data_IF_460696228434
#
_entry.id   IF_460696228434
#
_cell.length_a   1.000
_cell.length_b   1.000
_cell.length_c   1.000
_cell.angle_alpha   90.00
_cell.angle_beta   90.00
_cell.angle_gamma   90.00
#
_symmetry.space_group_name_H-M   'P 1'
#
loop_
_entity.id
_entity.type
_entity.pdbx_description
1 polymer ?
#
# COMPACT_ATOMS: atom_id res chain seq x y z
N UNK A 1 10.88 -29.71 3.98
CA UNK A 1 11.78 -29.80 2.85
C UNK A 1 13.07 -28.64 3.53
N UNK A 2 14.62 -28.71 3.48
CA UNK A 2 15.29 -27.88 4.02
C UNK A 2 15.35 -26.95 2.88
N UNK A 3 15.67 -25.77 3.70
CA UNK A 3 15.85 -24.64 2.56
C UNK A 3 17.33 -24.47 2.19
N UNK A 4 17.45 -24.62 1.54
CA UNK A 4 18.98 -24.47 0.99
C UNK A 4 19.44 -22.51 1.12
N UNK A 5 18.55 -22.21 0.31
CA UNK A 5 18.96 -20.32 0.68
C UNK A 5 18.00 -19.44 0.03
N UNK A 6 17.57 -18.33 0.92
CA UNK A 6 16.64 -17.21 1.00
C UNK A 6 17.16 -15.86 0.09
N UNK A 7 16.51 -15.37 -0.54
CA UNK A 7 17.01 -13.80 -1.10
C UNK A 7 15.82 -12.65 -0.25
N UNK A 8 16.43 -12.24 0.34
CA UNK A 8 15.36 -11.25 0.57
C UNK A 8 15.65 -9.79 0.04
N UNK A 9 14.60 -9.11 -0.77
CA UNK A 9 14.59 -8.51 -1.76
C UNK A 9 14.60 -7.49 -1.49
N UNK A 10 15.04 -6.32 -1.34
CA UNK A 10 15.38 -4.94 -0.73
C UNK A 10 15.68 -3.66 -1.62
N UNK A 11 15.68 -2.55 -0.64
CA UNK A 11 16.13 -1.08 -1.66
C UNK A 11 14.79 -0.92 -2.15
N UNK A 12 15.82 -0.82 -4.09
CA UNK A 12 14.81 -0.55 -5.11
C UNK A 12 15.67 0.74 -5.53
N UNK A 13 14.60 1.50 -6.37
CA UNK A 13 14.90 3.30 -6.92
C UNK A 13 13.37 4.12 -5.80
N UNK A 14 12.83 3.65 -5.22
CA UNK A 14 11.25 3.97 -4.82
C UNK A 14 12.24 5.32 -4.23
N UNK A 15 11.17 6.65 -3.31
CA UNK A 15 11.22 7.36 -2.51
C UNK A 15 11.48 6.31 -1.41
N UNK A 16 10.78 5.60 -1.05
CA UNK A 16 10.86 4.39 0.35
C UNK A 16 12.02 3.39 0.37
N UNK A 17 13.05 3.79 -0.24
CA UNK A 17 14.15 2.96 -0.41
C UNK A 17 14.69 2.14 0.73
N UNK A 18 15.02 3.57 1.98
CA UNK A 18 15.96 3.57 3.45
C UNK A 18 14.53 2.62 4.26
N UNK A 19 13.27 2.85 4.05
CA UNK A 19 12.43 1.75 4.47
C UNK A 19 12.38 0.22 3.85
N UNK A 20 12.65 0.17 2.50
CA UNK A 20 12.65 -0.86 2.26
C UNK A 20 13.92 -1.76 2.61
N UNK A 21 14.83 -1.11 2.46
CA UNK A 21 16.21 -1.75 3.15
C UNK A 21 16.17 -1.71 4.88
N UNK A 22 15.72 -1.03 5.13
CA UNK A 22 15.27 -1.32 6.94
C UNK A 22 14.52 -2.54 6.94
N UNK A 23 13.04 -3.23 6.48
CA UNK A 23 12.68 -3.94 6.46
C UNK A 23 13.06 -5.39 6.39
N UNK A 24 14.16 -5.15 4.77
CA UNK A 24 14.94 -6.15 4.52
C UNK A 24 15.70 -6.37 5.32
N UNK A 25 16.43 -5.96 6.38
CA UNK A 25 17.46 -5.96 7.43
C UNK A 25 16.78 -7.16 8.36
N UNK A 26 15.74 -6.94 8.73
CA UNK A 26 14.97 -7.42 9.95
C UNK A 26 14.35 -8.93 9.23
N UNK A 27 13.84 -8.74 8.58
CA UNK A 27 13.52 -10.23 7.53
C UNK A 27 14.83 -11.15 7.50
N UNK A 28 16.08 -10.79 7.02
CA UNK A 28 17.52 -11.24 7.51
C UNK A 28 17.55 -11.80 8.64
N UNK A 29 17.50 -10.94 10.00
CA UNK A 29 18.23 -10.92 10.56
C UNK A 29 17.48 -12.23 11.33
N UNK A 30 15.69 -11.94 11.23
CA UNK A 30 14.55 -13.14 11.70
C UNK A 30 14.86 -14.39 10.82
N UNK A 31 15.39 -14.46 9.83
CA UNK A 31 15.50 -15.83 9.21
C UNK A 31 17.14 -16.07 9.25
N UNK A 32 18.43 -16.03 10.01
CA UNK A 32 19.64 -16.33 10.12
C UNK A 32 19.28 -16.91 11.57
N UNK A 33 18.15 -15.86 12.31
CA UNK A 33 17.66 -16.68 13.60
C UNK A 33 17.01 -18.08 13.77
N UNK A 34 16.86 -18.31 12.59
CA UNK A 34 16.37 -19.79 12.59
C UNK A 34 17.42 -21.01 11.78
N UNK A 35 18.51 -20.24 11.71
CA UNK A 35 19.55 -21.05 10.54
C UNK A 35 19.06 -20.93 9.39
N UNK A 36 18.12 -19.98 8.16
CA UNK A 36 18.24 -20.31 7.37
C UNK A 36 19.13 -19.27 6.83
N UNK A 37 20.03 -19.80 5.64
CA UNK A 37 20.91 -19.49 4.76
C UNK A 37 20.13 -17.93 4.14
N UNK A 38 20.90 -16.84 3.91
CA UNK A 38 19.88 -15.92 3.44
C UNK A 38 21.05 -14.63 2.91
N UNK A 39 20.73 -14.31 1.76
CA UNK A 39 21.07 -13.17 0.93
C UNK A 39 20.32 -11.66 1.19
N UNK A 40 20.88 -10.87 2.26
CA UNK A 40 19.97 -9.69 1.46
C UNK A 40 20.56 -8.82 0.15
N UNK A 41 19.62 -8.63 -1.30
CA UNK A 41 19.59 -8.37 -2.39
C UNK A 41 18.95 -6.49 -2.93
N UNK A 42 19.39 -6.09 -3.39
CA UNK A 42 18.80 -5.01 -4.18
C UNK A 42 18.23 -5.46 -4.93
N UNK A 43 17.15 -4.46 -5.64
CA UNK A 43 16.61 -4.64 -6.62
C UNK A 43 16.99 -3.52 -7.69
N UNK A 44 17.86 -4.09 -8.10
CA UNK A 44 18.83 -3.26 -9.56
C UNK A 44 19.10 -4.10 -10.53
N UNK A 45 19.85 -3.41 -11.13
CA UNK A 45 19.99 -3.85 -13.03
C UNK A 45 20.51 -5.07 -13.01
N UNK A 46 21.29 -5.58 -12.02
CA UNK A 46 22.23 -6.95 -11.94
C UNK A 46 21.14 -7.82 -11.04
N UNK A 47 19.66 -7.98 -10.92
CA UNK A 47 18.74 -8.87 -9.93
C UNK A 47 18.53 -10.06 -10.85
N UNK A 48 18.16 -10.32 -11.88
CA UNK A 48 17.94 -11.22 -13.31
C UNK A 48 19.19 -11.68 -13.22
N UNK A 49 20.21 -11.66 -13.54
CA UNK A 49 21.48 -12.41 -13.89
C UNK A 49 21.68 -13.44 -12.48
N UNK A 50 21.77 -12.32 -11.23
CA UNK A 50 22.05 -13.19 -9.93
C UNK A 50 21.04 -13.86 -9.72
N UNK A 51 20.01 -14.20 -9.59
CA UNK A 51 18.89 -15.08 -9.57
C UNK A 51 19.00 -16.20 -10.40
N UNK A 52 19.44 -16.01 -11.64
CA UNK A 52 18.97 -16.74 -12.99
C UNK A 52 20.39 -17.77 -12.43
N UNK A 53 21.76 -16.91 -12.33
CA UNK A 53 23.39 -17.68 -11.58
C UNK A 53 22.59 -18.51 -10.55
N UNK A 54 22.42 -18.44 -9.56
CA UNK A 54 22.50 -18.76 -8.21
C UNK A 54 20.55 -18.79 -7.96
N UNK A 55 20.02 -19.73 -8.46
CA UNK A 55 18.45 -19.76 -8.39
C UNK A 55 18.27 -20.17 -6.75
N UNK A 56 17.38 -18.93 -6.20
CA UNK A 56 17.12 -19.34 -4.58
C UNK A 56 15.75 -19.98 -4.62
N UNK A 57 15.77 -21.11 -3.37
CA UNK A 57 14.54 -21.80 -2.64
C UNK A 57 13.51 -20.70 -2.62
N UNK A 58 13.56 -19.81 -2.21
CA UNK A 58 12.31 -18.66 -2.44
C UNK A 58 13.01 -16.99 -2.16
N UNK A 59 12.48 -16.36 -2.69
CA UNK A 59 12.50 -14.51 -2.34
C UNK A 59 11.35 -14.20 -1.43
N UNK A 60 12.09 -13.33 -0.40
CA UNK A 60 11.34 -12.78 0.54
C UNK A 60 11.25 -11.40 -0.02
N UNK A 61 9.96 -11.13 -0.69
CA UNK A 61 9.71 -9.05 -1.45
C UNK A 61 9.25 -8.22 -0.35
N UNK A 62 10.88 -7.19 -0.07
CA UNK A 62 9.88 -6.68 0.99
C UNK A 62 10.40 -4.87 0.46
N UNK A 63 10.19 -4.48 -0.83
CA UNK A 63 10.05 -3.50 -2.05
C UNK A 63 8.95 -2.83 -1.26
N UNK A 64 9.45 -1.55 -1.60
CA UNK A 64 7.94 -0.21 -1.18
C UNK A 64 7.94 0.86 -2.40
N UNK A 65 6.56 0.60 -2.30
CA UNK A 65 6.63 1.84 -3.61
C UNK A 65 5.90 1.23 -5.31
N UNK A 66 5.47 1.65 -6.06
CA UNK A 66 4.45 1.20 -7.50
C UNK A 66 5.77 -0.33 -7.66
N UNK A 67 6.82 -0.33 -8.43
CA UNK A 67 7.49 -1.68 -8.75
C UNK A 67 7.69 -2.26 -8.06
N UNK A 68 7.73 -2.40 -6.33
CA UNK A 68 7.52 -3.46 -5.18
C UNK A 68 6.15 -3.97 -4.97
N UNK A 69 4.72 -3.03 -5.15
CA UNK A 69 4.08 -3.24 -4.45
C UNK A 69 2.82 -3.71 -5.40
N UNK A 70 2.70 -3.13 -6.75
CA UNK A 70 2.08 -3.18 -7.40
C UNK A 70 1.85 -4.68 -8.34
N UNK A 71 2.70 -5.78 -7.98
CA UNK A 71 3.22 -6.86 -8.75
C UNK A 71 4.09 -6.79 -10.00
N UNK A 72 4.71 -5.98 -10.68
CA UNK A 72 5.63 -6.36 -11.52
C UNK A 72 6.51 -7.03 -11.08
N UNK A 73 6.90 -6.45 -9.81
CA UNK A 73 8.83 -7.95 -9.21
C UNK A 73 8.11 -8.68 -8.98
N UNK A 74 7.06 -9.64 -8.99
CA UNK A 74 6.61 -10.65 -8.93
C UNK A 74 5.89 -11.26 -10.14
N UNK A 75 5.65 -10.45 -11.25
CA UNK A 75 5.42 -10.60 -12.46
C UNK A 75 6.67 -11.33 -13.19
N UNK A 76 8.10 -10.46 -12.52
CA UNK A 76 9.27 -10.91 -13.55
C UNK A 76 9.95 -12.17 -12.42
N UNK A 77 9.29 -12.58 -11.06
CA UNK A 77 9.65 -13.74 -10.82
C UNK A 77 9.19 -15.19 -10.77
N UNK A 78 7.90 -14.65 -11.08
CA UNK A 78 7.17 -15.88 -11.79
C UNK A 78 7.51 -15.92 -13.29
N UNK A 79 8.20 -15.37 -14.40
CA UNK A 79 9.01 -15.12 -15.19
C UNK A 79 10.21 -16.71 -15.01
N UNK A 80 11.14 -16.28 -14.16
CA UNK A 80 11.93 -16.67 -13.90
C UNK A 80 11.67 -18.20 -13.24
N UNK A 81 10.24 -18.81 -12.94
CA UNK A 81 10.29 -19.44 -11.94
C UNK A 81 10.64 -19.47 -10.68
N UNK A 82 10.89 -18.66 -9.90
CA UNK A 82 11.45 -18.49 -8.53
C UNK A 82 10.44 -17.99 -7.55
N UNK A 83 10.27 -19.46 -6.75
CA UNK A 83 9.26 -19.12 -5.36
C UNK A 83 9.40 -18.03 -5.16
N UNK A 84 8.22 -17.30 -4.25
CA UNK A 84 8.57 -16.39 -3.66
C UNK A 84 7.21 -16.10 -2.31
N UNK A 85 7.71 -14.99 -1.33
CA UNK A 85 6.60 -15.13 -0.19
C UNK A 85 5.56 -14.04 -0.76
N UNK A 86 4.81 -13.92 -0.84
CA UNK A 86 3.52 -13.16 -0.55
C UNK A 86 2.44 -12.75 -1.59
N UNK A 87 1.48 -11.81 -1.86
CA UNK A 87 0.40 -12.21 -3.12
C UNK A 87 0.98 -12.77 -4.29
N UNK A 88 -0.06 -12.76 -5.12
CA UNK A 88 0.24 -12.82 -6.50
C UNK A 88 0.66 -11.47 -7.51
N UNK A 89 1.13 -11.52 -8.92
CA UNK A 89 0.92 -10.14 -9.01
C UNK A 89 -0.42 -9.73 -9.73
N UNK A 90 -1.54 -10.52 -10.00
CA UNK A 90 -2.83 -10.32 -10.18
C UNK A 90 -3.37 -9.82 -9.08
N UNK A 91 -3.13 -10.58 -8.20
CA UNK A 91 -4.17 -10.02 -6.56
C UNK A 91 -3.50 -8.36 -6.29
N UNK A 92 -2.02 -8.57 -6.21
CA UNK A 92 -1.26 -7.14 -6.27
C UNK A 92 -1.61 -6.27 -7.13
N UNK A 93 -1.85 -6.19 -8.72
CA UNK A 93 -2.59 -5.34 -9.40
C UNK A 93 -3.92 -4.36 -8.79
N UNK A 94 -4.68 -5.49 -8.78
CA UNK A 94 -6.07 -5.32 -7.82
C UNK A 94 -6.00 -4.40 -6.31
N UNK A 95 -5.62 -5.04 -5.80
CA UNK A 95 -5.21 -3.93 -4.33
C UNK A 95 -4.33 -2.81 -4.56
N UNK A 96 -3.44 -2.53 -5.75
CA UNK A 96 -2.78 -1.32 -5.90
C UNK A 96 -3.53 -0.29 -6.08
N UNK A 97 -4.38 -0.60 -7.10
CA UNK A 97 -5.94 0.47 -7.81
C UNK A 97 -7.00 0.57 -6.73
N UNK A 98 -6.85 1.50 -6.01
CA UNK A 98 -8.01 1.65 -4.99
C UNK A 98 -9.37 1.76 -5.37
N UNK A 99 -9.72 2.47 -6.68
CA UNK A 99 -11.18 2.09 -7.41
C UNK A 99 -11.30 0.41 -7.53
N UNK A 100 -10.38 0.29 -8.02
CA UNK A 100 -10.76 -1.36 -8.46
C UNK A 100 -11.03 -2.25 -7.16
N UNK A 101 -10.14 -2.26 -6.69
CA UNK A 101 -9.88 -3.01 -4.83
C UNK A 101 -11.38 -2.50 -4.11
N UNK A 102 -11.84 -1.18 -4.21
CA UNK A 102 -13.23 -0.69 -3.79
C UNK A 102 -14.45 -1.21 -4.45
N UNK A 103 -14.26 -1.63 -6.02
CA UNK A 103 -15.05 -2.39 -6.47
C UNK A 103 -15.27 -3.93 -6.18
N UNK A 104 -14.24 -4.41 -5.86
CA UNK A 104 -14.11 -5.61 -5.29
C UNK A 104 -14.83 -6.00 -3.65
N UNK A 105 -14.38 -4.83 -3.67
CA UNK A 105 -15.02 -5.41 -1.77
C UNK A 105 -16.53 -4.78 -1.64
N UNK A 106 -16.86 -4.02 -2.76
CA UNK A 106 -18.66 -3.73 -2.67
C UNK A 106 -18.99 -4.88 -3.39
N UNK A 107 -18.40 -5.60 -4.23
CA UNK A 107 -19.41 -6.40 -4.61
C UNK A 107 -18.86 -7.86 -4.09
N UNK A 108 -17.99 -8.29 -2.95
CA UNK A 108 -17.83 -9.43 -2.24
C UNK A 108 -19.26 -8.46 -0.88
N UNK A 109 -19.81 -7.59 -0.96
CA UNK A 109 -20.72 -7.83 0.10
C UNK A 109 -20.24 -6.65 1.54
N UNK A 110 -18.71 -6.38 1.13
CA UNK A 110 -18.21 -5.45 1.66
C UNK A 110 -18.80 -3.77 1.90
N UNK A 111 -18.55 -3.25 3.40
CA UNK A 111 -18.27 -1.48 3.41
C UNK A 111 -17.17 -1.22 3.19
N UNK A 112 -17.44 0.22 1.89
CA UNK A 112 -16.07 1.27 1.82
C UNK A 112 -17.02 2.39 1.43
N UNK A 113 -16.12 3.71 1.97
CA UNK A 113 -16.61 4.94 1.94
C UNK A 113 -17.00 5.07 0.36
N UNK A 114 -18.18 5.88 0.69
CA UNK A 114 -18.44 6.63 -1.09
C UNK A 114 -18.21 7.16 -1.69
N UNK A 115 -17.67 7.18 -2.62
CA UNK A 115 -16.15 7.71 -3.67
C UNK A 115 -16.16 7.86 -4.91
N UNK A 116 -15.76 8.88 -5.68
CA UNK A 116 -15.80 9.13 -7.47
C UNK A 116 -14.29 8.89 -7.35
N UNK A 117 -13.77 8.14 -8.60
CA UNK A 117 -12.52 8.83 -9.24
C UNK A 117 -12.76 9.13 -10.75
N UNK A 118 -11.77 9.99 -10.34
CA UNK A 118 -11.81 10.75 -11.44
C UNK A 118 -10.46 11.51 -12.16
N UNK A 119 -9.65 11.19 -13.37
CA UNK A 119 -8.90 11.42 -14.07
C UNK A 119 -8.90 12.69 -14.56
N UNK A 120 -7.47 13.16 -14.03
CA UNK A 120 -7.73 15.32 -14.21
C UNK A 120 -7.92 15.39 -15.41
N UNK A 121 -8.12 14.99 -16.51
CA UNK A 121 -8.42 15.31 -18.04
C UNK A 121 -9.96 15.49 -17.88
N UNK A 122 -10.31 14.83 -16.67
CA UNK A 122 -12.43 15.13 -16.83
C UNK A 122 -12.60 16.68 -16.39
N UNK A 123 -11.84 16.74 -15.51
CA UNK A 123 -12.01 18.37 -14.99
C UNK A 123 -11.19 19.41 -16.17
N UNK A 124 -10.82 19.17 -16.69
CA UNK A 124 -11.04 20.45 -18.03
C UNK A 124 -11.80 20.35 -18.94
N UNK A 125 -12.15 19.35 -19.47
CA UNK A 125 -13.44 18.75 -20.35
C UNK A 125 -14.75 18.95 -19.90
N UNK A 126 -14.76 18.75 -18.98
CA UNK A 126 -16.12 19.26 -17.98
C UNK A 126 -16.56 20.39 -17.35
N UNK A 127 -15.13 21.16 -16.91
CA UNK A 127 -15.04 22.26 -16.37
C UNK A 127 -14.63 22.09 -14.77
N UNK A 128 -13.88 22.44 -14.20
CA UNK A 128 -13.38 21.85 -12.70
C UNK A 128 -14.46 22.29 -12.21
N UNK A 129 -14.95 23.54 -12.03
CA UNK A 129 -16.18 24.52 -11.11
C UNK A 129 -17.07 23.49 -10.92
N UNK A 130 -17.97 22.52 -12.03
CA UNK A 130 -19.24 22.03 -12.03
C UNK A 130 -19.20 20.49 -11.34
N UNK A 131 -17.93 19.92 -11.92
CA UNK A 131 -17.19 18.97 -11.21
C UNK A 131 -17.02 18.67 -9.88
N UNK A 132 -16.45 19.55 -9.31
CA UNK A 132 -16.30 20.04 -7.63
C UNK A 132 -17.65 20.22 -7.19
N UNK A 133 -18.46 21.27 -7.41
CA UNK A 133 -19.90 21.19 -7.03
C UNK A 133 -20.61 20.36 -7.12
N UNK A 134 -20.38 19.37 -7.57
CA UNK A 134 -21.03 17.94 -8.45
C UNK A 134 -20.62 16.81 -6.86
N UNK A 135 -19.64 16.79 -6.81
CA UNK A 135 -19.03 15.70 -5.89
C UNK A 135 -19.13 16.64 -4.52
N UNK A 136 -19.60 17.60 -4.15
CA UNK A 136 -19.72 17.86 -2.71
C UNK A 136 -21.15 17.35 -2.57
N UNK A 137 -21.86 18.18 -3.10
CA UNK A 137 -23.52 17.95 -3.34
C UNK A 137 -23.50 16.15 -3.09
N UNK A 138 -22.71 15.32 -3.61
CA UNK A 138 -22.81 13.96 -3.71
C UNK A 138 -22.47 13.30 -2.50
N UNK A 139 -21.23 13.53 -2.10
CA UNK A 139 -20.48 13.16 -1.26
C UNK A 139 -20.68 13.95 0.32
N UNK A 140 -20.35 15.41 -0.15
CA UNK A 140 -20.95 15.85 1.71
C UNK A 140 -19.68 15.70 1.77
N UNK A 141 -19.57 16.47 3.19
CA UNK A 141 -18.08 17.03 3.72
C UNK A 141 -18.16 16.45 5.12
N UNK A 142 -16.93 15.78 5.77
CA UNK A 142 -15.79 16.21 5.28
C UNK A 142 -15.13 15.07 3.99
N UNK A 143 -14.43 15.40 2.95
CA UNK A 143 -13.99 14.18 2.18
C UNK A 143 -12.57 14.31 2.17
N UNK A 144 -11.93 13.12 1.68
CA UNK A 144 -10.56 12.76 2.09
C UNK A 144 -10.21 12.28 0.40
N UNK A 145 -9.46 12.86 -0.28
CA UNK A 145 -8.75 12.80 -1.45
C UNK A 145 -7.80 12.40 -1.55
N UNK A 146 -6.98 11.22 -2.14
CA UNK A 146 -5.92 11.02 -2.29
C UNK A 146 -5.76 9.68 -3.89
N UNK A 147 -4.39 10.42 -4.30
CA UNK A 147 -4.27 8.86 -5.20
C UNK A 147 -4.94 7.63 -5.47
N UNK A 148 -5.41 7.40 -6.90
CA UNK A 148 -5.84 6.31 -7.41
C UNK A 148 -4.72 4.87 -6.85
N UNK A 149 -3.51 5.90 -7.03
CA UNK A 149 -2.50 4.29 -7.21
C UNK A 149 -1.59 4.83 -6.20
N UNK A 150 -0.44 4.31 -5.60
CA UNK A 150 0.66 4.66 -4.59
C UNK A 150 0.11 4.31 -3.00
N UNK A 151 1.30 4.44 -2.14
CA UNK A 151 1.65 4.22 -1.07
C UNK A 151 1.66 5.40 -0.25
N UNK A 152 2.05 4.95 1.09
CA UNK A 152 2.37 5.98 2.46
C UNK A 152 1.86 7.21 2.49
N UNK A 153 0.17 7.12 2.38
CA UNK A 153 -0.29 8.85 2.04
C UNK A 153 -0.09 10.02 1.03
N UNK A 154 1.09 9.80 0.24
CA UNK A 154 1.40 10.55 -0.30
C UNK A 154 0.27 11.30 -1.27
N UNK A 155 0.00 12.20 -1.29
CA UNK A 155 -0.86 13.11 -2.33
C UNK A 155 -2.15 13.27 -1.40
N UNK A 156 -2.34 12.63 -0.48
CA UNK A 156 -3.57 12.53 0.35
C UNK A 156 -3.92 13.63 1.25
N UNK A 157 -5.10 13.77 1.23
CA UNK A 157 -5.17 15.09 2.07
C UNK A 157 -7.07 15.42 2.62
N UNK A 158 -7.69 15.74 3.74
CA UNK A 158 -8.96 15.82 4.42
C UNK A 158 -9.23 16.84 4.10
N UNK A 159 -10.08 17.22 3.65
CA UNK A 159 -11.11 18.43 3.03
C UNK A 159 -12.24 18.52 3.80
N UNK A 160 -11.97 19.25 5.08
CA UNK A 160 -13.40 20.45 5.84
C UNK A 160 -14.14 21.16 5.10
N UNK A 161 -13.79 22.24 4.44
CA UNK A 161 -14.71 22.87 3.68
C UNK A 161 -14.52 22.96 2.76
N UNK A 162 -15.59 23.26 1.36
CA UNK A 162 -15.62 23.62 0.12
C UNK A 162 -14.35 24.37 -0.41
N UNK A 163 -13.90 25.40 -0.12
CA UNK A 163 -12.53 25.75 -0.59
C UNK A 163 -11.51 25.48 -0.61
N UNK A 164 -11.52 24.50 0.16
CA UNK A 164 -9.64 23.86 0.03
C UNK A 164 -10.06 22.44 -0.72
N UNK A 165 -11.08 22.20 -1.20
CA UNK A 165 -11.54 20.78 -2.42
C UNK A 165 -10.27 21.36 -3.49
N UNK A 166 -10.48 22.32 -4.38
CA UNK A 166 -9.29 22.30 -5.46
C UNK A 166 -7.94 22.20 -4.90
N UNK A 167 -7.82 22.25 -4.00
CA UNK A 167 -5.89 22.81 -3.52
C UNK A 167 -5.81 21.33 -3.64
N UNK A 168 -6.62 20.49 -2.52
CA UNK A 168 -6.04 19.09 -2.15
C UNK A 168 -6.39 18.33 -3.68
N UNK A 169 -7.07 18.79 -4.66
CA UNK A 169 -7.35 18.36 -6.09
C UNK A 169 -5.73 18.52 -6.72
N UNK A 170 -5.47 19.40 -7.03
CA UNK A 170 -4.40 20.13 -7.64
C UNK A 170 -2.93 19.18 -6.59
N UNK A 171 -2.95 19.05 -5.17
CA UNK A 171 -1.93 18.31 -4.82
C UNK A 171 -1.85 17.04 -5.01
N UNK A 172 -3.14 16.48 -4.90
CA UNK A 172 -3.48 14.92 -5.08
C UNK A 172 -2.36 14.83 -6.57
N UNK A 173 -2.81 15.97 -7.68
CA UNK A 173 -2.86 15.12 -9.19
C UNK A 173 -1.01 15.24 -9.11
N UNK A 174 -0.08 15.75 -8.44
CA UNK A 174 1.15 15.76 -8.57
C UNK A 174 1.54 14.87 -8.04
N UNK A 175 0.99 13.40 -7.44
CA UNK A 175 1.31 11.99 -7.24
C UNK A 175 0.81 11.22 -8.40
N UNK A 176 -0.27 11.54 -9.28
CA UNK A 176 -0.67 10.94 -10.83
C UNK A 176 -1.76 11.23 -10.69
N UNK A 177 -2.09 10.59 -11.83
CA UNK A 177 -3.26 11.40 -13.15
C UNK A 177 -4.67 10.93 -12.68
N UNK A 178 -4.94 10.51 -11.44
CA UNK A 178 -6.34 10.02 -11.38
C UNK A 178 -6.40 10.32 -9.69
N UNK A 179 -7.51 11.03 -9.37
CA UNK A 179 -8.00 11.36 -7.95
C UNK A 179 -8.91 10.39 -7.41
N UNK A 180 -8.52 9.54 -6.43
CA UNK A 180 -10.25 9.28 -5.44
C UNK A 180 -10.10 10.01 -4.63
N UNK A 181 -11.73 10.91 -4.47
CA UNK A 181 -12.18 11.36 -3.75
C UNK A 181 -13.65 10.67 -3.60
N UNK A 182 -13.96 10.45 -1.60
CA UNK A 182 -14.53 9.85 -0.59
C UNK A 182 -14.83 10.64 0.16
N UNK A 183 -15.79 10.06 0.54
CA UNK A 183 -16.35 10.50 2.78
C UNK A 183 -15.39 10.63 2.98
N UNK A 184 -14.90 11.49 3.68
CA UNK A 184 -13.92 10.84 5.20
C UNK A 184 -14.63 10.20 6.19
N UNK A 185 -14.40 8.80 6.68
CA UNK A 185 -14.67 8.43 8.24
C UNK A 185 -13.93 8.76 9.33
N UNK A 186 -15.07 9.00 10.26
CA UNK A 186 -14.35 8.77 11.55
C UNK A 186 -14.43 8.04 12.40
N UNK A 187 -13.44 7.79 13.02
CA UNK A 187 -13.97 6.76 13.85
C UNK A 187 -12.25 5.99 14.61
N UNK A 188 -12.00 4.50 15.16
CA UNK A 188 -10.91 3.80 14.96
C UNK A 188 -10.08 3.57 13.75
N UNK A 189 -8.90 3.95 13.72
CA UNK A 189 -8.31 3.23 12.44
C UNK A 189 -7.46 1.86 12.82
N UNK A 190 -7.95 0.94 12.10
CA UNK A 190 -7.06 -0.69 12.30
C UNK A 190 -6.77 -1.16 11.30
N UNK A 191 -5.86 -2.10 11.16
CA UNK A 191 -4.80 -2.59 10.26
C UNK A 191 -4.87 -4.05 10.59
N UNK A 192 -5.16 -5.15 10.27
CA UNK A 192 -5.66 -6.68 10.16
C UNK A 192 -4.93 -7.45 9.15
N UNK A 193 -3.12 -7.65 9.53
CA UNK A 193 -2.22 -8.62 9.33
C UNK A 193 -3.08 -9.75 8.88
N UNK A 194 -2.97 -10.66 7.54
CA UNK A 194 -3.35 -11.95 7.27
C UNK A 194 -2.02 -13.12 6.89
N UNK A 195 -1.74 -13.59 7.77
CA UNK A 195 -0.91 -14.74 7.17
C UNK A 195 -2.06 -15.80 6.84
N UNK A 196 -0.77 -16.63 5.80
CA UNK A 196 -0.93 -18.14 5.22
C UNK A 196 -0.64 -18.79 5.82
N UNK A 197 -1.69 -20.08 6.19
CA UNK A 197 -1.12 -20.92 6.66
C UNK A 197 -1.13 -22.33 6.36
N UNK A 198 -0.74 -22.89 5.68
CA UNK A 198 -0.96 -24.59 4.97
C UNK A 198 -2.01 -24.17 4.03
N UNK A 199 -2.12 -22.71 3.48
CA UNK A 199 -3.44 -22.95 2.23
C UNK A 199 -4.61 -21.99 3.42
N UNK A 200 -4.36 -22.20 4.69
CA UNK A 200 -5.71 -21.45 5.31
C UNK A 200 -5.11 -19.82 5.97
N UNK A 201 -6.27 -18.95 5.10
CA UNK A 201 -5.70 -17.54 5.74
C UNK A 201 -6.12 -17.19 6.74
N UNK A 202 -5.81 -16.74 7.89
CA UNK A 202 -5.37 -16.64 8.97
C UNK A 202 -5.67 -14.83 9.34
N UNK A 203 -6.30 -14.44 9.90
CA UNK A 203 -6.06 -12.94 10.11
C UNK A 203 -6.26 -12.82 11.66
N UNK A 204 -4.91 -12.45 12.04
CA UNK A 204 -4.31 -12.29 13.07
C UNK A 204 -5.15 -10.58 14.11
N UNK A 205 -4.44 -10.82 15.08
CA UNK A 205 -5.69 -9.64 15.99
C UNK A 205 -5.34 -8.20 15.17
N UNK A 206 -6.25 -7.91 15.43
CA UNK A 206 -6.66 -6.25 14.77
C UNK A 206 -5.54 -5.51 15.62
N UNK A 207 -4.96 -4.30 14.90
CA UNK A 207 -4.27 -3.33 14.97
C UNK A 207 -4.66 -1.66 15.54
N UNK A 208 -5.25 -1.30 16.67
CA UNK A 208 -5.91 0.03 16.26
C UNK A 208 -4.19 0.73 16.00
N UNK A 209 -4.12 2.01 15.39
CA UNK A 209 -3.51 3.26 14.76
C UNK A 209 -4.10 4.26 15.67
N UNK A 210 -3.08 4.69 16.62
CA UNK A 210 -3.47 5.96 17.48
C UNK A 210 -2.52 6.95 16.61
N UNK A 211 -2.56 7.65 15.66
CA UNK A 211 -2.02 8.99 15.51
C UNK A 211 -2.07 10.44 16.25
N UNK A 212 -0.72 10.71 16.00
CA UNK A 212 -0.89 11.97 16.83
C UNK A 212 -1.79 13.21 15.76
N UNK A 213 -3.21 14.10 16.30
CA UNK A 213 -3.74 14.81 15.50
C UNK A 213 -4.66 13.89 15.15
N UNK A 214 -4.77 12.89 15.25
CA UNK A 214 -5.73 11.93 14.53
C UNK A 214 -5.87 11.67 12.99
N UNK A 215 -4.65 11.46 12.49
CA UNK A 215 -4.21 11.58 11.07
C UNK A 215 -3.13 10.40 10.90
N UNK A 216 -3.07 9.35 10.23
CA UNK A 216 -2.13 8.60 9.79
C UNK A 216 -1.48 8.69 8.46
N UNK A 217 -1.22 10.43 8.30
CA UNK A 217 0.24 10.56 7.20
C UNK A 217 1.08 9.78 7.10
N UNK A 218 2.16 10.64 6.38
CA UNK A 218 3.51 10.23 6.30
C UNK A 218 4.49 10.52 7.37
N UNK A 219 4.26 11.69 8.02
CA UNK A 219 4.91 11.87 8.73
C UNK A 219 4.61 10.97 10.10
N UNK A 220 3.38 10.52 10.12
CA UNK A 220 3.26 9.79 11.35
C UNK A 220 3.52 8.16 11.34
N UNK A 221 4.12 7.83 9.91
CA UNK A 221 4.42 6.56 9.47
C UNK A 221 5.74 6.08 9.97
N UNK A 222 6.63 7.27 9.56
CA UNK A 222 7.99 7.27 9.64
C UNK A 222 8.78 7.75 10.80
N UNK A 223 8.50 8.93 11.82
CA UNK A 223 8.76 9.54 12.77
C UNK A 223 8.61 8.77 13.37
N UNK A 224 9.71 8.37 14.56
CA UNK A 224 9.70 7.34 15.54
C UNK A 224 9.20 7.91 16.63
N UNK A 225 8.42 7.20 17.73
CA UNK A 225 7.43 7.76 18.53
C UNK A 225 5.93 8.51 18.85
N UNK A 226 5.58 9.27 17.77
CA UNK A 226 4.22 9.79 17.88
C UNK A 226 2.96 8.96 17.86
N UNK A 227 3.19 7.88 16.75
CA UNK A 227 2.60 7.01 16.88
C UNK A 227 2.18 5.78 17.58
N UNK A 228 1.04 5.92 18.01
CA UNK A 228 0.87 4.30 19.36
C UNK A 228 -0.18 3.16 18.48
N UNK A 229 0.48 2.20 18.67
CA UNK A 229 -0.44 0.51 18.35
C UNK A 229 -0.43 -0.34 18.62
N UNK A 230 -2.35 -0.19 18.98
CA UNK A 230 -2.40 -1.18 19.92
C UNK A 230 -3.16 -2.41 19.78
N UNK A 231 -2.40 -3.60 19.88
CA UNK A 231 -3.21 -4.91 20.10
C UNK A 231 -3.80 -5.36 21.37
N UNK A 232 -4.51 -6.01 20.68
CA UNK A 232 -5.68 -6.01 19.64
C UNK A 232 -6.87 -4.70 20.21
N UNK A 233 -6.94 -4.57 19.02
CA UNK A 233 -7.52 -3.02 18.98
C UNK A 233 -8.98 -2.65 19.45
N UNK A 234 -9.09 -1.52 20.39
CA UNK A 234 -10.21 -1.01 21.26
C UNK A 234 -11.25 -1.41 20.47
N UNK A 235 -11.98 -2.18 19.97
CA UNK A 235 -13.19 -1.97 19.34
C UNK A 235 -14.34 -2.36 20.31
N UNK A 236 -15.46 -1.85 20.15
CA UNK A 236 -16.94 -2.34 20.70
C UNK A 236 -17.19 -2.97 19.78
N UNK A 237 -17.86 -4.02 20.10
CA UNK A 237 -18.92 -4.70 19.49
C UNK A 237 -20.18 -3.92 18.26
#
# INVERSE_FOLDING_TARGET
MELGHVVVLAGGLSYEREVSLRSGRRVSDALRALDIPVELRDADATLLDALTDDPPDAVFPVLHGAAGEDGSIRDVLDLLDVPYVGARPDACRVAWDKPTAKSVVRRAGLRTPASVALPKEVFHDLGAASVLDRILRSLGLPLFVKPTRGGSALGASVVRDAADLSAAMVGCFAYGDAALVERCISGTEVAVSVIDRDGTPTALPAVEIVAPGGRYDYTARYDAGDTEFVTPARLTP
#
